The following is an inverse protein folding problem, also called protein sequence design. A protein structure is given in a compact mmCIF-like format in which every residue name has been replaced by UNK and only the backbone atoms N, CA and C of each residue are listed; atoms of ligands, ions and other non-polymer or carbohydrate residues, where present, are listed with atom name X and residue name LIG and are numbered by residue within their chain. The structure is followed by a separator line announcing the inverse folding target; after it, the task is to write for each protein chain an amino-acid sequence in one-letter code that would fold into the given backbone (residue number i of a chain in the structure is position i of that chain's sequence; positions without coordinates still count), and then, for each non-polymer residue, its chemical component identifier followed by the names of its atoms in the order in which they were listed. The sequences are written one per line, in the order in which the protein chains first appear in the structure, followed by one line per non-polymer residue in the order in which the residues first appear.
data_IF_416636092600
#
_entry.id   IF_416636092600
#
_cell.length_a   1.000
_cell.length_b   1.000
_cell.length_c   1.000
_cell.angle_alpha   90.00
_cell.angle_beta   90.00
_cell.angle_gamma   90.00
#
_symmetry.space_group_name_H-M   'P 1'
#
loop_
_entity.id
_entity.type
_entity.pdbx_description
1 polymer ?
#
# COMPACT_ATOMS: atom_id res chain seq x y z
N UNK A 1 27.20 24.33 17.40
CA UNK A 1 25.78 24.34 16.22
C UNK A 1 25.92 22.90 15.77
N UNK A 2 24.89 22.47 16.66
CA UNK A 2 24.03 20.88 16.66
C UNK A 2 23.26 20.36 15.24
N UNK A 3 24.23 19.91 14.64
CA UNK A 3 23.60 19.37 13.01
C UNK A 3 22.43 18.67 13.21
N UNK A 4 21.26 19.32 13.41
CA UNK A 4 20.22 18.11 13.28
C UNK A 4 20.10 17.02 12.28
N UNK A 5 20.75 16.28 12.65
CA UNK A 5 20.82 14.55 11.83
C UNK A 5 19.59 14.97 11.21
N UNK A 6 19.34 14.76 10.03
CA UNK A 6 17.88 15.03 9.15
C UNK A 6 17.69 13.13 9.23
N UNK A 7 16.41 12.83 10.28
CA UNK A 7 16.14 11.57 10.06
C UNK A 7 15.54 11.32 8.87
N UNK A 8 16.02 10.06 8.56
CA UNK A 8 15.35 9.20 7.27
C UNK A 8 13.97 9.05 7.03
N UNK A 9 13.65 8.69 8.42
CA UNK A 9 11.98 8.41 9.34
C UNK A 9 11.25 9.59 8.64
N UNK A 10 11.01 11.25 9.24
CA UNK A 10 10.08 12.10 9.04
C UNK A 10 10.31 12.38 7.40
N UNK A 11 11.44 12.20 6.70
CA UNK A 11 11.46 12.10 5.18
C UNK A 11 10.55 10.91 4.41
N UNK A 12 10.48 9.85 4.88
CA UNK A 12 10.34 8.75 4.39
C UNK A 12 8.57 8.61 4.94
N UNK A 13 7.87 9.22 5.98
CA UNK A 13 7.28 9.07 6.26
C UNK A 13 6.35 10.68 5.35
N UNK A 14 6.98 11.54 5.23
CA UNK A 14 6.70 12.91 4.33
C UNK A 14 6.30 12.38 3.30
N UNK A 15 6.93 11.58 2.61
CA UNK A 15 7.35 11.38 0.38
C UNK A 15 6.24 9.80 0.96
N UNK A 16 6.06 9.39 1.96
CA UNK A 16 4.56 8.21 1.61
C UNK A 16 3.55 8.69 1.69
N UNK A 17 3.33 9.79 2.37
CA UNK A 17 1.87 10.71 2.77
C UNK A 17 1.84 11.76 1.15
N UNK A 18 3.08 12.38 0.89
CA UNK A 18 2.83 12.98 -0.54
C UNK A 18 2.24 11.96 -1.73
N UNK A 19 3.17 11.13 -1.73
CA UNK A 19 2.70 9.90 -2.93
C UNK A 19 1.12 9.31 -2.61
N UNK A 20 1.00 9.12 -1.34
CA UNK A 20 -0.35 8.72 -1.38
C UNK A 20 -1.50 9.69 -1.70
N UNK A 21 -0.93 10.94 -1.40
CA UNK A 21 -2.38 11.88 -1.80
C UNK A 21 -2.12 11.94 -3.08
N UNK A 22 -1.20 12.23 -3.94
CA UNK A 22 -0.67 12.52 -5.41
C UNK A 22 -1.50 11.51 -5.80
N UNK A 23 -1.20 10.17 -5.51
CA UNK A 23 -2.25 9.05 -6.25
C UNK A 23 -3.62 8.97 -5.71
N UNK A 24 -3.99 9.23 -4.43
CA UNK A 24 -5.08 9.50 -4.38
C UNK A 24 -6.08 10.31 -4.91
N UNK A 25 -5.98 11.67 -5.00
CA UNK A 25 -5.85 12.66 -5.98
C UNK A 25 -6.68 12.54 -7.34
N UNK A 26 -5.55 11.46 -8.15
CA UNK A 26 -5.62 11.66 -9.13
C UNK A 26 -4.50 12.20 -10.04
N UNK A 27 -3.59 13.40 -8.96
CA UNK A 27 -2.43 13.96 -9.79
C UNK A 27 -1.51 13.08 -10.19
N UNK A 28 -1.16 12.28 -9.78
CA UNK A 28 -0.36 11.08 -10.26
C UNK A 28 -1.68 10.15 -10.37
N UNK A 29 -2.38 10.11 -11.75
CA UNK A 29 -2.54 8.46 -11.80
C UNK A 29 -1.55 7.50 -12.45
N UNK A 30 -2.27 6.22 -12.56
CA UNK A 30 -1.60 4.81 -12.80
C UNK A 30 -2.08 4.47 -13.90
N UNK A 31 -2.26 5.00 -15.36
CA UNK A 31 -3.01 3.75 -15.84
C UNK A 31 -2.57 2.75 -16.24
N UNK A 32 -3.96 1.82 -15.92
CA UNK A 32 -4.16 0.66 -15.95
C UNK A 32 -4.90 0.09 -17.46
N UNK A 33 -3.74 -0.34 -17.83
CA UNK A 33 -4.54 -1.61 -19.73
C UNK A 33 -5.03 -2.80 -18.83
N UNK A 34 -5.00 -3.40 -17.76
CA UNK A 34 -5.64 -4.69 -17.08
C UNK A 34 -7.08 -3.86 -17.25
N UNK A 35 -7.00 -3.00 -16.39
CA UNK A 35 -9.01 -2.60 -15.68
C UNK A 35 -9.58 -2.07 -17.09
N UNK A 36 -8.45 -1.11 -18.01
CA UNK A 36 -9.01 -1.24 -19.49
C UNK A 36 -10.04 -2.87 -20.34
N UNK A 37 -8.53 -3.96 -20.04
CA UNK A 37 -9.47 -5.14 -20.65
C UNK A 37 -10.05 -6.03 -19.73
N UNK A 38 -10.20 -6.43 -18.96
CA UNK A 38 -10.83 -7.20 -17.94
C UNK A 38 -11.97 -6.00 -17.19
N UNK A 39 -12.03 -5.13 -17.24
CA UNK A 39 -12.69 -4.38 -15.83
C UNK A 39 -12.71 -4.45 -14.51
N UNK A 40 -11.27 -5.18 -14.27
CA UNK A 40 -11.48 -5.38 -13.11
C UNK A 40 -9.69 -4.36 -12.10
N UNK A 41 -10.06 -4.09 -11.30
CA UNK A 41 -8.89 -3.51 -10.83
C UNK A 41 -7.63 -3.88 -10.21
N UNK A 42 -6.82 -3.72 -10.79
CA UNK A 42 -5.47 -4.09 -10.55
C UNK A 42 -5.01 -3.82 -9.30
N UNK A 43 -4.03 -4.59 -8.88
CA UNK A 43 -3.66 -4.14 -7.26
C UNK A 43 -2.95 -2.82 -6.91
N UNK A 44 -2.36 -1.82 -7.76
CA UNK A 44 -1.77 -1.10 -8.25
C UNK A 44 -3.11 0.39 -8.38
N UNK A 45 -3.55 0.42 -9.11
CA UNK A 45 -4.93 1.57 -9.51
C UNK A 45 -5.82 1.13 -8.29
N UNK A 46 -6.51 0.32 -8.50
CA UNK A 46 -7.56 -0.21 -6.77
C UNK A 46 -6.44 0.18 -5.63
N UNK A 47 -5.41 0.35 -5.28
CA UNK A 47 -5.00 1.05 -4.49
C UNK A 47 -4.60 2.59 -4.48
N UNK A 48 -4.53 2.82 -5.32
CA UNK A 48 -4.74 4.21 -5.55
C UNK A 48 -6.07 4.83 -5.92
N UNK A 49 -7.28 4.14 -5.91
CA UNK A 49 -8.55 4.56 -5.92
C UNK A 49 -8.70 4.53 -4.17
N UNK A 50 -8.70 3.51 -3.72
CA UNK A 50 -8.59 2.73 -2.11
C UNK A 50 -8.33 4.31 -1.75
N UNK A 51 -6.91 4.88 -1.80
CA UNK A 51 -6.10 5.76 -1.07
C UNK A 51 -7.77 6.60 -1.36
N UNK A 52 -8.03 7.10 -2.81
CA UNK A 52 -8.85 8.40 -2.98
C UNK A 52 -10.18 8.13 -2.53
N UNK A 53 -10.39 6.91 -1.62
CA UNK A 53 -12.04 6.98 -0.96
C UNK A 53 -11.09 7.63 0.75
N UNK A 54 -10.53 6.69 1.04
CA UNK A 54 -9.99 7.26 2.49
C UNK A 54 -9.89 8.40 2.78
N UNK A 55 -9.14 9.29 1.65
CA UNK A 55 -8.80 10.75 1.45
C UNK A 55 -10.62 11.71 1.47
N UNK A 56 -11.70 10.78 1.41
CA UNK A 56 -13.13 11.02 1.48
C UNK A 56 -13.54 10.72 2.52
N UNK A 57 -12.60 9.89 3.41
CA UNK A 57 -13.57 9.11 4.56
C UNK A 57 -14.54 8.41 4.45
N UNK A 58 -14.53 7.65 3.12
CA UNK A 58 -15.41 6.63 2.43
C UNK A 58 -14.50 5.37 3.03
N UNK A 59 -14.60 4.92 4.02
CA UNK A 59 -14.08 3.25 4.17
C UNK A 59 -14.80 2.19 3.54
N UNK A 60 -15.76 2.20 3.56
CA UNK A 60 -16.70 1.26 2.55
C UNK A 60 -16.20 0.98 0.89
N UNK A 61 -16.04 2.43 0.73
CA UNK A 61 -15.42 2.14 -1.23
C UNK A 61 -13.81 1.84 -0.98
N UNK A 62 -13.07 2.28 -0.04
CA UNK A 62 -11.72 1.82 0.13
C UNK A 62 -11.80 0.62 0.17
N UNK A 63 -12.07 -0.04 1.31
CA UNK A 63 -11.99 -1.86 1.06
C UNK A 63 -13.01 -2.39 0.08
N UNK A 64 -13.89 -1.52 -0.43
CA UNK A 64 -14.24 -2.25 -2.18
C UNK A 64 -13.21 -2.34 -3.40
N UNK A 65 -12.51 -1.23 -3.52
CA UNK A 65 -11.37 -1.04 -4.13
C UNK A 65 -10.25 -2.10 -3.64
N UNK A 66 -10.06 -2.25 -2.45
CA UNK A 66 -8.83 -3.15 -2.15
C UNK A 66 -8.77 -3.57 -1.05
N UNK A 67 -9.18 -4.10 -0.46
CA UNK A 67 -9.73 -4.75 1.11
C UNK A 67 -8.54 -4.63 1.54
N UNK A 68 -7.42 -5.61 0.75
CA UNK A 68 -5.72 -5.56 1.17
C UNK A 68 -4.70 -4.83 1.38
N UNK A 69 -5.17 -3.86 0.51
CA UNK A 69 -3.73 -2.41 0.79
C UNK A 69 -4.44 -2.18 1.91
N UNK A 70 -5.50 -1.88 2.14
CA UNK A 70 -6.58 -0.76 3.16
C UNK A 70 -5.76 -1.84 4.44
N UNK A 71 -6.56 -2.92 4.84
CA UNK A 71 -6.16 -3.93 5.85
C UNK A 71 -5.00 -4.55 6.54
N UNK A 72 -3.77 -4.58 5.41
CA UNK A 72 -2.58 -5.05 5.99
C UNK A 72 -1.36 -4.45 5.28
N UNK A 73 -1.33 -3.68 4.26
CA UNK A 73 -0.42 -2.70 3.51
C UNK A 73 -0.11 -1.85 4.25
N UNK A 74 -1.19 -1.07 4.37
CA UNK A 74 -1.10 0.21 5.23
C UNK A 74 -1.12 0.46 6.44
N UNK A 75 -1.32 -0.75 7.65
CA UNK A 75 -0.81 -0.80 8.78
C UNK A 75 0.77 -0.97 8.55
N UNK A 76 1.31 -2.26 7.41
CA UNK A 76 2.56 -2.64 7.32
C UNK A 76 3.54 -1.65 7.10
N UNK A 77 3.06 -0.11 6.35
CA UNK A 77 4.12 0.90 6.23
C UNK A 77 3.96 1.68 7.67
N UNK A 78 3.03 1.74 7.84
CA UNK A 78 3.18 2.36 8.96
C UNK A 78 4.23 1.93 10.48
N UNK A 79 3.86 0.47 10.72
CA UNK A 79 4.59 -0.28 11.22
C UNK A 79 6.21 -0.04 11.23
N UNK A 80 6.14 -0.21 9.37
CA UNK A 80 7.95 0.09 9.17
C UNK A 80 8.23 1.50 9.61
N UNK A 81 7.42 2.71 9.46
CA UNK A 81 7.98 3.66 9.61
C UNK A 81 8.20 3.55 11.04
N UNK A 82 7.72 3.03 12.11
CA UNK A 82 7.85 3.40 13.47
C UNK A 82 8.94 2.41 13.80
N UNK A 83 9.38 1.15 12.86
CA UNK A 83 10.51 0.59 13.01
C UNK A 83 11.60 1.24 12.55
N UNK A 84 11.62 1.93 11.81
CA UNK A 84 12.74 3.08 11.16
C UNK A 84 12.84 3.47 11.89
N UNK A 85 12.21 4.38 12.85
CA UNK A 85 12.47 5.25 13.68
C UNK A 85 12.72 5.11 15.16
N UNK A 86 12.40 3.69 15.64
CA UNK A 86 13.28 2.89 16.22
C UNK A 86 14.76 2.58 16.21
N UNK A 87 15.19 2.66 14.75
CA UNK A 87 16.47 2.15 14.42
C UNK A 87 17.32 3.40 14.81
N UNK A 88 16.71 4.45 13.82
CA UNK A 88 17.65 5.72 14.11
C UNK A 88 17.83 6.15 16.20
N UNK A 89 17.04 5.63 16.28
CA UNK A 89 17.02 6.02 17.78
C UNK A 89 18.20 5.06 18.39
N UNK A 90 18.66 3.98 17.92
CA UNK A 90 19.53 3.08 18.83
C UNK A 90 18.86 2.14 19.36
N UNK A 91 17.61 1.97 19.38
CA UNK A 91 16.90 0.73 19.63
C UNK A 91 17.20 -0.19 18.75
N UNK A 92 17.39 -1.49 19.82
CA UNK A 92 17.41 -3.00 18.61
C UNK A 92 15.60 -2.84 17.76
N UNK A 93 15.85 -3.84 16.89
CA UNK A 93 15.05 -4.12 16.02
C UNK A 93 14.79 -5.28 15.01
N UNK A 94 13.97 -6.21 14.84
CA UNK A 94 14.24 -7.57 13.87
C UNK A 94 15.11 -7.46 12.80
N UNK A 95 15.74 -8.20 12.86
CA UNK A 95 17.06 -8.38 11.90
C UNK A 95 16.82 -8.78 10.73
N UNK A 96 17.52 -7.96 9.86
CA UNK A 96 17.43 -7.73 8.01
C UNK A 96 16.83 -9.13 7.75
N UNK A 97 16.98 -10.09 7.84
CA UNK A 97 16.23 -11.62 7.66
C UNK A 97 15.29 -12.17 8.16
N UNK A 98 14.70 -11.41 9.15
CA UNK A 98 13.38 -11.61 9.58
C UNK A 98 12.59 -10.42 8.79
N UNK A 99 12.93 -9.23 8.92
CA UNK A 99 12.22 -8.01 7.55
C UNK A 99 12.31 -8.89 6.20
N UNK A 100 12.97 -9.47 5.34
CA UNK A 100 13.00 -10.07 4.11
C UNK A 100 11.99 -10.86 4.20
N UNK A 101 11.91 -11.94 4.99
CA UNK A 101 10.96 -12.48 5.11
C UNK A 101 9.38 -12.23 5.05
N UNK A 102 9.10 -11.43 6.22
CA UNK A 102 8.08 -10.60 6.14
C UNK A 102 7.46 -9.90 5.04
N UNK A 103 8.46 -9.02 4.29
CA UNK A 103 8.42 -8.57 3.18
C UNK A 103 7.85 -9.31 2.04
N UNK A 104 8.40 -10.67 2.21
CA UNK A 104 8.43 -11.62 0.92
C UNK A 104 7.32 -12.41 1.38
N UNK A 105 6.95 -12.52 2.10
CA UNK A 105 5.34 -12.91 2.74
C UNK A 105 4.35 -11.89 2.17
N UNK A 106 3.82 -10.53 2.36
CA UNK A 106 3.27 -9.73 2.65
C UNK A 106 3.04 -9.36 1.15
N UNK A 107 3.97 -9.90 0.28
CA UNK A 107 4.14 -9.91 -1.17
C UNK A 107 3.51 -10.84 -2.22
N UNK A 108 3.94 -12.49 -1.79
CA UNK A 108 3.39 -13.13 -1.61
C UNK A 108 1.41 -13.08 -1.74
N UNK A 109 0.92 -12.52 -0.08
CA UNK A 109 0.11 -12.68 -0.05
C UNK A 109 -0.91 -11.55 -0.49
N UNK A 110 -0.37 -10.37 -1.30
CA UNK A 110 -0.78 -9.35 -2.11
C UNK A 110 -1.11 -10.31 -3.63
N UNK A 111 -0.44 -10.98 -3.67
CA UNK A 111 -0.19 -11.24 -5.14
C UNK A 111 -1.51 -12.66 -4.89
N UNK A 112 -1.71 -13.64 -3.98
CA UNK A 112 -2.92 -14.52 -3.33
C UNK A 112 -4.00 -14.05 -3.37
N UNK A 113 -4.08 -12.86 -2.71
CA UNK A 113 -5.26 -11.91 -2.54
C UNK A 113 -5.46 -11.37 -3.72
N UNK A 114 -4.91 -10.83 -4.68
CA UNK A 114 -5.23 -10.46 -6.55
C UNK A 114 -5.78 -11.64 -6.98
N UNK A 115 -5.38 -12.61 -6.88
CA UNK A 115 -5.44 -13.81 -7.71
C UNK A 115 -7.07 -14.26 -7.32
N UNK A 116 -7.12 -14.40 -6.01
CA UNK A 116 -8.33 -15.08 -5.11
C UNK A 116 -9.78 -14.12 -5.64
N UNK A 117 -9.42 -12.83 -5.42
CA UNK A 117 -10.36 -11.75 -5.75
C UNK A 117 -10.81 -11.46 -7.07
N UNK A 118 -9.76 -12.16 -8.77
CA UNK A 118 -9.15 -12.09 -9.58
C UNK A 118 -10.08 -14.12 -10.25
N UNK A 119 -10.43 -14.70 -9.43
CA UNK A 119 -10.92 -16.02 -9.70
C UNK A 119 -12.08 -16.21 -10.50
N UNK A 120 -11.68 -16.93 -11.91
CA UNK A 120 -12.54 -16.74 -12.94
C UNK A 120 -14.45 -17.05 -12.76
N UNK A 121 -14.16 -17.97 -11.01
CA UNK A 121 -16.06 -18.24 -11.21
C UNK A 121 -16.73 -17.11 -10.90
N UNK A 122 -16.99 -16.06 -11.41
CA UNK A 122 -17.53 -14.51 -11.61
C UNK A 122 -17.28 -14.10 -12.69
N UNK A 123 -16.64 -14.69 -13.96
CA UNK A 123 -16.46 -13.91 -15.31
C UNK A 123 -16.99 -14.46 -16.23
N UNK A 124 -17.90 -15.46 -16.14
CA UNK A 124 -19.00 -16.45 -16.65
C UNK A 124 -20.61 -15.48 -16.43
N UNK A 125 -20.32 -14.34 -15.83
CA UNK A 125 -21.79 -13.78 -15.89
C UNK A 125 -21.75 -12.34 -16.46
N UNK A 126 -20.78 -11.69 -16.56
CA UNK A 126 -20.20 -10.31 -17.01
C UNK A 126 -20.40 -10.57 -18.83
N UNK A 127 -21.55 -11.04 -19.48
CA UNK A 127 -21.62 -10.53 -20.76
C UNK A 127 -22.68 -9.26 -20.88
#
# INVERSE_FOLDING_TARGET
MSTTALRATPVAALGAVAAGVALGTGALSIPCWYHALTGLDCPFCGGSRALGALLRLDLPAALGYNAFAVLVLLPAVVIGLVLLGRRELGRTVAPWTTLRWVLAGLAVLAVAWWVLRDLPQFHSLSV
#
